data_IF_846570049713
#
_entry.id   IF_846570049713
#
_cell.length_a   1.000
_cell.length_b   1.000
_cell.length_c   1.000
_cell.angle_alpha   90.00
_cell.angle_beta   90.00
_cell.angle_gamma   90.00
#
_symmetry.space_group_name_H-M   'P 1'
#
loop_
_entity.id
_entity.type
_entity.pdbx_description
1 polymer ?
#
# COMPACT_ATOMS: atom_id res chain seq x y z
N UNK A 1 28.07 6.83 14.05
CA UNK A 1 28.33 5.57 14.08
C UNK A 1 27.04 5.14 13.69
N UNK A 2 26.58 4.38 12.58
CA UNK A 2 25.33 3.76 11.79
C UNK A 2 24.42 2.88 13.18
N UNK A 3 23.62 3.19 13.58
CA UNK A 3 22.00 2.39 14.78
C UNK A 3 21.70 1.46 13.84
N UNK A 4 21.22 0.59 14.62
CA UNK A 4 20.02 -0.75 13.87
C UNK A 4 18.67 -0.08 13.83
N UNK A 5 18.19 0.03 12.88
CA UNK A 5 16.82 0.66 12.70
C UNK A 5 15.78 -0.40 12.66
N UNK A 6 14.74 0.09 13.30
CA UNK A 6 13.59 -1.23 12.85
C UNK A 6 13.56 -1.50 11.23
N UNK A 7 12.70 -3.01 11.41
CA UNK A 7 13.05 -4.09 10.17
C UNK A 7 11.34 -4.24 10.05
N UNK A 8 11.27 -3.76 8.37
CA UNK A 8 10.19 -4.07 7.90
C UNK A 8 10.27 -5.44 6.46
N UNK A 9 9.23 -5.71 5.91
CA UNK A 9 8.92 -6.17 5.09
C UNK A 9 7.64 -5.42 3.92
N UNK A 10 8.39 -5.19 2.89
CA UNK A 10 7.21 -4.92 1.70
C UNK A 10 7.12 -5.60 0.97
N UNK A 11 6.15 -6.57 0.49
CA UNK A 11 5.59 -7.18 -0.04
C UNK A 11 4.78 -7.13 -1.67
N UNK A 12 5.26 -6.70 -3.12
CA UNK A 12 5.11 -5.67 -4.19
C UNK A 12 4.66 -6.89 -4.68
N UNK A 13 2.73 -7.06 -5.19
CA UNK A 13 1.78 -7.79 -6.31
C UNK A 13 1.80 -7.35 -7.47
N UNK A 14 2.07 -7.19 -8.38
CA UNK A 14 2.16 -5.87 -10.00
C UNK A 14 0.82 -6.13 -10.63
N UNK A 15 0.18 -6.94 -10.12
CA UNK A 15 -1.60 -7.02 -11.04
C UNK A 15 -2.38 -6.19 -11.11
N UNK A 16 -3.53 -5.74 -11.70
CA UNK A 16 -4.56 -5.41 -11.41
C UNK A 16 -5.78 -5.51 -12.37
N UNK A 17 -6.79 -5.34 -12.13
CA UNK A 17 -7.69 -5.85 -13.02
C UNK A 17 -7.82 -4.85 -14.30
N UNK A 18 -7.70 -3.49 -13.70
CA UNK A 18 -7.22 -2.29 -14.76
C UNK A 18 -6.49 -1.39 -14.43
N UNK A 19 -5.69 -1.48 -14.66
CA UNK A 19 -4.53 -0.14 -14.90
C UNK A 19 -4.82 1.35 -15.05
N UNK A 20 -5.22 2.21 -13.76
CA UNK A 20 -5.84 3.63 -13.54
C UNK A 20 -5.09 4.22 -14.73
N UNK A 21 -5.72 5.07 -15.43
CA UNK A 21 -5.20 6.50 -16.14
C UNK A 21 -4.25 7.12 -15.28
N UNK A 22 -4.19 7.55 -14.28
CA UNK A 22 -3.30 8.07 -13.42
C UNK A 22 -2.01 7.99 -12.95
N UNK A 23 -1.68 6.11 -12.37
CA UNK A 23 -1.54 5.31 -12.14
C UNK A 23 0.37 5.03 -12.19
N UNK A 24 0.85 5.56 -11.57
CA UNK A 24 2.38 5.04 -12.00
C UNK A 24 2.90 4.52 -11.23
N UNK A 25 2.60 3.77 -10.47
CA UNK A 25 2.97 2.26 -10.10
C UNK A 25 3.54 1.08 -10.62
N UNK A 26 4.43 0.69 -10.57
CA UNK A 26 4.82 -0.92 -11.25
C UNK A 26 3.56 -1.74 -11.16
N UNK A 27 2.30 -1.62 -11.79
CA UNK A 27 1.36 -2.21 -12.15
C UNK A 27 0.91 -2.74 -13.43
N UNK A 28 0.34 -3.83 -13.66
CA UNK A 28 0.41 -4.59 -14.82
C UNK A 28 -1.19 -5.13 -15.28
N UNK A 29 -1.89 -4.75 -16.10
CA UNK A 29 -3.13 -5.11 -16.20
C UNK A 29 -3.13 -7.21 -15.91
N UNK A 30 -4.36 -7.31 -15.64
CA UNK A 30 -3.88 -8.93 -15.91
C UNK A 30 -4.82 -9.33 -17.18
N UNK A 31 -4.02 -9.94 -18.15
CA UNK A 31 -4.60 -10.22 -19.62
C UNK A 31 -4.66 -12.25 -19.47
N UNK A 32 -6.20 -12.70 -18.71
CA UNK A 32 -6.59 -13.75 -18.51
C UNK A 32 -6.50 -13.73 -17.23
N UNK A 33 -5.25 -15.17 -16.97
CA UNK A 33 -4.97 -15.99 -15.58
C UNK A 33 -3.75 -15.44 -15.07
N UNK A 34 -3.19 -15.38 -14.01
CA UNK A 34 -1.82 -15.18 -14.07
C UNK A 34 -1.58 -16.39 -12.45
N UNK A 35 -0.43 -16.72 -12.57
CA UNK A 35 0.29 -18.12 -11.84
C UNK A 35 0.08 -17.76 -9.99
N UNK A 36 -0.73 -17.65 -9.32
CA UNK A 36 -0.62 -17.22 -8.22
C UNK A 36 0.51 -17.65 -7.36
N UNK A 37 0.11 -19.28 -7.32
CA UNK A 37 0.98 -20.09 -6.40
C UNK A 37 2.43 -19.71 -6.92
N UNK A 38 2.54 -20.15 -8.07
CA UNK A 38 4.03 -19.84 -8.41
C UNK A 38 4.87 -18.47 -7.99
N UNK A 39 4.21 -17.40 -8.10
CA UNK A 39 4.68 -16.12 -7.58
C UNK A 39 4.38 -15.93 -6.37
N UNK A 40 3.70 -16.94 -5.40
CA UNK A 40 3.55 -16.59 -4.01
C UNK A 40 5.48 -17.46 -3.56
N UNK A 41 5.81 -18.79 -4.38
CA UNK A 41 6.63 -19.51 -4.06
C UNK A 41 7.78 -18.70 -4.87
N UNK A 42 7.64 -17.99 -5.63
CA UNK A 42 8.75 -16.83 -6.14
C UNK A 42 9.01 -15.87 -4.97
N UNK A 43 8.20 -15.31 -4.57
CA UNK A 43 8.01 -14.09 -3.31
C UNK A 43 9.04 -14.79 -2.04
N UNK A 44 8.64 -16.17 -1.59
CA UNK A 44 9.50 -16.63 -0.94
C UNK A 44 10.87 -16.81 -0.99
N UNK A 45 11.09 -17.37 -2.07
CA UNK A 45 12.62 -17.09 -2.62
C UNK A 45 13.19 -16.16 -2.57
N UNK A 46 12.58 -15.43 -3.13
CA UNK A 46 12.74 -13.99 -2.94
C UNK A 46 13.56 -13.37 -1.43
N UNK A 47 12.46 -13.67 -0.28
CA UNK A 47 12.27 -13.52 0.61
C UNK A 47 14.18 -14.38 1.39
N UNK A 48 14.24 -15.52 0.69
CA UNK A 48 15.60 -15.73 1.30
C UNK A 48 16.54 -15.32 0.93
N UNK A 49 16.37 -14.86 -0.51
CA UNK A 49 17.97 -13.96 -1.06
C UNK A 49 17.81 -12.57 -0.23
N UNK A 50 16.97 -12.00 0.19
CA UNK A 50 17.19 -11.00 1.10
C UNK A 50 17.33 -11.29 2.30
N UNK A 51 17.05 -12.02 3.40
CA UNK A 51 17.40 -12.46 3.97
C UNK A 51 18.88 -13.00 4.72
N UNK A 52 19.26 -13.55 3.41
CA UNK A 52 20.97 -13.95 3.58
C UNK A 52 21.64 -12.67 3.54
N UNK A 53 20.90 -11.35 2.69
CA UNK A 53 21.50 -9.89 3.04
C UNK A 53 21.33 -9.21 4.45
N UNK A 54 20.33 -9.73 5.08
CA UNK A 54 20.53 -9.02 6.47
C UNK A 54 21.76 -9.29 7.37
N UNK A 55 22.42 -8.74 8.05
CA UNK A 55 23.31 -9.20 8.44
C UNK A 55 23.21 -10.07 9.72
N UNK A 56 22.45 -9.21 10.70
CA UNK A 56 22.11 -9.49 11.93
C UNK A 56 20.28 -10.55 11.76
N UNK A 57 20.46 -11.72 11.85
CA UNK A 57 18.71 -12.69 11.25
C UNK A 57 18.36 -13.29 12.95
N UNK A 58 18.56 -12.30 14.05
CA UNK A 58 18.29 -12.32 15.26
C UNK A 58 17.16 -11.12 15.30
N UNK A 59 17.29 -10.00 14.21
CA UNK A 59 16.00 -8.87 14.39
C UNK A 59 14.97 -9.56 14.33
N UNK A 60 13.86 -8.45 14.90
CA UNK A 60 12.12 -8.88 14.83
C UNK A 60 11.71 -8.15 13.46
N UNK A 61 10.85 -8.86 12.85
CA UNK A 61 10.22 -7.91 11.94
C UNK A 61 8.88 -6.96 12.59
N UNK A 62 8.73 -6.18 12.51
CA UNK A 62 7.86 -5.16 13.02
C UNK A 62 6.92 -4.74 12.25
N UNK A 63 7.03 -4.95 10.67
CA UNK A 63 5.68 -4.67 10.31
C UNK A 63 6.18 -5.42 8.87
N UNK A 64 4.64 -5.84 8.21
CA UNK A 64 4.19 -6.29 6.45
C UNK A 64 3.50 -5.48 6.18
N UNK A 65 3.99 -4.85 4.91
CA UNK A 65 2.87 -4.21 3.56
C UNK A 65 2.82 -4.30 2.04
N UNK A 66 1.70 -5.20 2.26
CA UNK A 66 1.47 -5.88 1.12
C UNK A 66 0.95 -4.86 -0.12
N UNK A 67 1.75 -4.11 -0.97
CA UNK A 67 1.43 -3.38 -1.66
C UNK A 67 1.35 -3.16 -2.99
N UNK A 68 1.40 -2.16 -3.83
CA UNK A 68 1.73 -2.20 -5.18
C UNK A 68 0.60 -2.07 -6.65
N UNK A 69 0.27 -3.01 -7.22
CA UNK A 69 -1.08 -3.25 -8.17
C UNK A 69 -2.31 -3.01 -7.26
N UNK A 70 -2.78 -4.40 -7.13
CA UNK A 70 -3.96 -4.79 -6.30
C UNK A 70 -3.84 -6.01 -5.40
N UNK A 71 -3.29 -6.20 -4.53
CA UNK A 71 -3.02 -7.12 -3.66
C UNK A 71 -4.15 -8.11 -3.60
N UNK A 72 -5.30 -7.27 -3.15
CA UNK A 72 -6.12 -7.93 -2.99
C UNK A 72 -7.13 -8.95 -4.37
N UNK A 73 -6.20 -9.44 -5.18
CA UNK A 73 -6.28 -9.93 -5.91
C UNK A 73 -5.83 -11.72 -5.70
N UNK A 74 -5.23 -11.96 -4.54
CA UNK A 74 -4.75 -12.77 -4.34
C UNK A 74 -5.62 -13.40 -3.20
N UNK A 75 -5.54 -14.91 -2.64
CA UNK A 75 -6.11 -15.60 -1.66
C UNK A 75 -5.31 -15.07 -0.62
N UNK A 76 -6.09 -15.34 0.48
CA UNK A 76 -5.62 -15.49 1.76
C UNK A 76 -4.64 -16.48 2.09
N UNK A 77 -4.90 -18.09 1.94
CA UNK A 77 -4.54 -19.31 1.96
C UNK A 77 -2.91 -18.89 1.52
N UNK A 78 -2.60 -17.88 0.42
CA UNK A 78 -1.28 -17.71 -0.56
C UNK A 78 -0.54 -17.13 0.94
N UNK A 79 -0.93 -16.25 1.53
CA UNK A 79 -0.45 -14.99 2.16
C UNK A 79 -0.51 -15.82 3.83
N UNK A 80 -1.26 -17.01 4.31
CA UNK A 80 -1.02 -17.48 5.33
C UNK A 80 0.06 -18.75 4.81
N UNK A 81 -0.05 -19.20 3.88
CA UNK A 81 1.41 -20.12 3.23
C UNK A 81 2.80 -19.01 3.58
N UNK A 82 3.03 -17.89 2.56
CA UNK A 82 4.02 -17.53 2.91
C UNK A 82 4.31 -16.76 4.18
N UNK A 83 3.58 -16.60 4.83
CA UNK A 83 4.16 -15.89 6.23
C UNK A 83 4.19 -16.86 7.11
N UNK A 84 3.95 -18.29 6.94
CA UNK A 84 4.61 -19.67 7.90
C UNK A 84 5.68 -20.08 7.63
N UNK A 85 5.84 -19.58 6.65
CA UNK A 85 7.43 -19.81 5.86
C UNK A 85 8.73 -19.05 6.16
N UNK A 86 8.30 -17.81 6.13
CA UNK A 86 8.62 -16.45 6.92
C UNK A 86 9.39 -16.48 8.06
N UNK A 87 8.04 -16.45 8.50
CA UNK A 87 7.91 -16.82 10.33
C UNK A 87 8.65 -17.94 10.91
N UNK A 88 8.98 -18.79 10.34
CA UNK A 88 10.08 -20.21 10.58
C UNK A 88 11.74 -19.65 10.68
N UNK A 89 11.66 -18.27 9.78
CA UNK A 89 13.44 -17.98 9.58
C UNK A 89 13.51 -16.73 10.41
N UNK A 90 12.35 -15.95 10.55
CA UNK A 90 12.22 -14.04 11.18
C UNK A 90 11.72 -14.01 11.95
N UNK A 91 11.84 -13.84 13.02
CA UNK A 91 10.84 -13.76 14.05
C UNK A 91 9.81 -12.52 14.24
N UNK A 92 8.32 -12.52 14.28
CA UNK A 92 7.42 -11.42 14.37
C UNK A 92 7.68 -11.05 15.32
N UNK A 93 7.63 -9.69 15.49
CA UNK A 93 7.10 -9.04 17.26
C UNK A 93 6.24 -9.30 17.26
N UNK A 94 5.70 -9.05 18.60
CA UNK A 94 4.34 -9.56 19.10
C UNK A 94 3.16 -8.62 19.06
N UNK A 95 3.67 -7.37 18.06
CA UNK A 95 2.32 -6.34 18.07
C UNK A 95 2.67 -6.37 16.43
N UNK A 96 3.29 -6.88 16.17
CA UNK A 96 3.16 -6.83 14.40
C UNK A 96 2.18 -6.60 13.14
N UNK A 97 2.16 -5.19 12.60
CA UNK A 97 1.41 -4.87 11.59
C UNK A 97 1.39 -5.10 10.42
N UNK A 98 0.60 -6.22 9.85
CA UNK A 98 0.25 -6.65 8.61
C UNK A 98 -0.30 -5.95 7.51
N UNK A 99 -0.43 -5.23 6.92
CA UNK A 99 -0.90 -4.23 6.04
C UNK A 99 -1.03 -5.11 4.74
N UNK A 100 -3.04 -5.07 4.32
CA UNK A 100 -2.66 -5.43 3.05
C UNK A 100 -3.81 -4.34 1.95
N UNK A 101 -3.23 -3.94 1.25
CA UNK A 101 -3.74 -2.96 0.05
C UNK A 101 -5.03 -3.27 -0.94
N UNK A 102 -6.38 -3.39 -0.82
CA UNK A 102 -7.57 -3.74 -1.12
C UNK A 102 -8.23 -2.46 -2.27
N UNK A 103 -8.49 -2.86 -3.47
CA UNK A 103 -9.53 -2.20 -4.11
C UNK A 103 -11.18 -2.39 -3.59
N UNK A 104 -12.04 -1.81 -3.35
CA UNK A 104 -13.51 -1.70 -3.39
C UNK A 104 -14.20 -2.63 -4.66
N UNK A 105 -15.09 -3.03 -3.90
CA UNK A 105 -15.89 -4.54 -5.31
C UNK A 105 -14.98 -5.43 -5.66
N UNK A 106 -13.95 -5.54 -5.18
CA UNK A 106 -12.98 -6.57 -5.68
C UNK A 106 -12.56 -7.48 -4.60
N UNK A 107 -13.47 -7.30 -3.32
CA UNK A 107 -13.67 -8.42 -1.94
C UNK A 107 -14.79 -8.29 -1.61
N UNK A 108 -15.31 -9.91 -1.39
CA UNK A 108 -15.95 -10.46 -0.73
C UNK A 108 -16.23 -10.53 1.16
N UNK A 109 -16.86 -11.01 1.83
CA UNK A 109 -17.25 -11.37 3.16
C UNK A 109 -16.08 -12.76 3.55
N UNK A 110 -16.07 -13.29 2.55
CA UNK A 110 -14.87 -14.78 2.79
C UNK A 110 -13.41 -14.03 2.49
N UNK A 111 -13.09 -13.77 1.49
CA UNK A 111 -11.99 -12.95 1.17
C UNK A 111 -11.39 -12.14 2.64
N UNK A 112 -11.88 -11.20 2.70
CA UNK A 112 -11.84 -10.48 3.80
C UNK A 112 -11.34 -11.50 5.08
N UNK A 113 -12.28 -11.95 5.77
CA UNK A 113 -12.20 -13.25 6.80
C UNK A 113 -10.78 -14.12 6.50
N UNK A 114 -10.94 -14.41 5.21
CA UNK A 114 -9.09 -15.30 4.84
C UNK A 114 -7.84 -14.80 5.10
N UNK A 115 -8.11 -13.29 4.82
CA UNK A 115 -7.05 -12.60 5.23
C UNK A 115 -7.00 -11.97 6.35
N UNK A 116 -8.20 -11.90 7.28
CA UNK A 116 -7.75 -11.86 9.28
C UNK A 116 -7.03 -12.62 9.25
N UNK A 117 -7.27 -14.05 8.96
CA UNK A 117 -7.23 -15.18 9.12
C UNK A 117 -5.79 -15.63 9.13
N UNK A 118 -5.27 -15.32 8.11
CA UNK A 118 -4.35 -15.81 7.86
C UNK A 118 -3.05 -14.69 8.39
N UNK A 119 -3.26 -13.33 9.59
CA UNK A 119 -2.87 -12.88 10.65
C UNK A 119 -3.03 -11.50 9.92
N UNK A 120 -3.40 -10.73 8.77
CA UNK A 120 -3.26 -9.52 8.05
C UNK A 120 -4.35 -8.71 9.50
N UNK A 121 -4.00 -7.88 10.12
CA UNK A 121 -4.47 -7.14 10.71
C UNK A 121 -4.75 -5.45 10.58
N UNK A 122 -4.20 -5.09 9.37
CA UNK A 122 -4.36 -3.79 8.89
C UNK A 122 -4.92 -3.92 7.78
N UNK A 123 -5.92 -3.18 7.64
CA UNK A 123 -6.32 -2.82 5.39
C UNK A 123 -6.18 -1.78 5.54
N UNK A 124 -5.76 -1.12 3.98
CA UNK A 124 -6.11 -0.06 3.27
C UNK A 124 -6.73 -0.09 1.90
N UNK A 125 -8.00 0.57 1.74
CA UNK A 125 -9.12 0.82 1.39
C UNK A 125 -8.85 1.72 0.09
N UNK A 126 -8.48 1.46 -0.78
CA UNK A 126 -8.20 2.71 -2.53
C UNK A 126 -9.69 2.86 -2.82
N UNK A 127 -10.28 3.84 -1.95
CA UNK A 127 -11.37 4.51 -2.02
C UNK A 127 -11.32 5.62 -3.37
N UNK A 128 -10.57 6.33 -3.23
CA UNK A 128 -10.02 7.71 -3.83
C UNK A 128 -10.98 8.48 -3.87
N UNK A 129 -12.69 8.62 -3.73
CA UNK A 129 -13.48 9.55 -3.85
C UNK A 129 -14.81 8.75 -3.34
N UNK A 130 -16.30 9.37 -2.91
CA UNK A 130 -17.60 9.13 -2.41
C UNK A 130 -18.16 9.43 -3.78
N UNK A 131 -17.48 9.98 -4.95
CA UNK A 131 -18.32 10.18 -5.61
C UNK A 131 -18.16 10.04 -6.99
N UNK A 132 -19.21 8.98 -7.46
CA UNK A 132 -19.33 8.54 -9.12
C UNK A 132 -18.62 9.47 -9.86
N UNK A 133 -19.13 10.23 -10.02
CA UNK A 133 -18.67 11.19 -11.18
C UNK A 133 -17.15 11.18 -11.05
N UNK A 134 -16.28 11.99 -9.74
CA UNK A 134 -14.49 11.75 -9.57
C UNK A 134 -14.39 9.91 -9.91
N UNK A 135 -15.02 9.32 -9.41
CA UNK A 135 -14.60 7.64 -10.00
C UNK A 135 -14.22 7.37 -11.42
N UNK A 136 -15.46 7.77 -11.68
CA UNK A 136 -15.58 7.37 -13.15
C UNK A 136 -13.97 8.47 -14.39
N UNK A 137 -14.22 9.89 -14.14
CA UNK A 137 -13.12 10.24 -14.34
C UNK A 137 -11.60 9.67 -14.41
N UNK A 138 -11.28 9.11 -12.85
CA UNK A 138 -10.15 8.19 -12.52
C UNK A 138 -10.12 7.05 -13.25
N UNK A 139 -10.88 6.64 -13.82
CA UNK A 139 -11.22 5.49 -14.38
C UNK A 139 -11.39 4.03 -13.57
N UNK A 140 -11.93 4.45 -12.44
CA UNK A 140 -12.18 3.56 -11.31
C UNK A 140 -13.31 2.84 -11.79
N UNK A 141 -13.70 1.30 -11.24
CA UNK A 141 -14.57 0.44 -11.55
C UNK A 141 -15.04 0.12 -10.78
N UNK A 142 -14.93 0.54 -9.48
CA UNK A 142 -16.04 0.58 -8.23
C UNK A 142 -16.81 1.84 -8.22
N UNK A 143 -17.78 1.70 -7.41
CA UNK A 143 -19.20 3.19 -7.12
C UNK A 143 -18.71 3.56 -5.57
N UNK A 144 -19.07 4.63 -5.60
CA UNK A 144 -19.11 4.64 -3.68
C UNK A 144 -19.88 3.97 -3.00
N UNK A 145 -21.21 3.44 -3.36
CA UNK A 145 -22.04 2.25 -3.10
C UNK A 145 -20.85 0.98 -2.20
N UNK A 146 -19.85 0.31 -3.44
CA UNK A 146 -18.81 -0.47 -3.58
C UNK A 146 -18.17 -0.19 -2.19
N UNK A 147 -17.61 1.03 -2.34
CA UNK A 147 -16.81 1.75 -0.95
C UNK A 147 -17.06 1.77 0.09
N UNK A 148 -18.32 2.37 0.20
CA UNK A 148 -18.93 1.76 1.45
C UNK A 148 -19.45 0.25 2.05
N UNK A 149 -19.79 -0.46 1.20
CA UNK A 149 -20.11 -2.00 1.33
C UNK A 149 -18.37 -2.72 1.68
N UNK A 150 -17.55 -1.87 0.93
CA UNK A 150 -16.38 -2.91 1.47
C UNK A 150 -15.51 -2.67 2.78
N UNK A 151 -16.07 -1.31 3.59
CA UNK A 151 -15.67 -0.36 5.00
C UNK A 151 -16.71 -1.63 5.73
N UNK A 152 -17.45 -2.19 5.20
CA UNK A 152 -18.62 -2.62 6.18
C UNK A 152 -18.44 -4.09 6.43
N UNK A 153 -18.08 -4.81 5.07
CA UNK A 153 -17.38 -5.80 5.09
C UNK A 153 -15.89 -5.80 5.52
N UNK A 154 -15.11 -5.20 5.68
CA UNK A 154 -13.79 -5.28 6.51
C UNK A 154 -14.08 -5.46 7.53
N UNK A 155 -15.02 -4.53 8.52
CA UNK A 155 -15.32 -4.40 9.89
C UNK A 155 -15.83 -5.57 10.72
N UNK A 156 -16.82 -6.45 9.16
CA UNK A 156 -17.55 -7.28 10.17
C UNK A 156 -16.44 -8.66 10.09
N UNK A 157 -15.38 -8.80 9.38
CA UNK A 157 -14.30 -9.44 9.37
C UNK A 157 -12.98 -10.15 10.07
N UNK A 158 -13.68 -8.16 10.93
CA UNK A 158 -13.10 -7.99 12.29
C UNK A 158 -11.74 -7.56 12.05
N UNK A 159 -11.54 -6.38 10.82
CA UNK A 159 -10.77 -4.97 11.02
C UNK A 159 -11.08 -4.21 11.71
N UNK A 160 -9.85 -4.10 12.60
CA UNK A 160 -10.03 -2.53 13.67
C UNK A 160 -9.49 -1.48 13.19
N UNK A 161 -8.15 -1.54 12.17
CA UNK A 161 -7.35 -1.29 11.91
C UNK A 161 -7.60 -0.41 9.90
N UNK A 162 -8.26 0.13 9.83
CA UNK A 162 -8.84 0.91 8.62
C UNK A 162 -8.29 1.79 8.33
N UNK A 163 -7.37 1.74 7.02
CA UNK A 163 -7.35 3.10 6.50
C UNK A 163 -7.96 3.10 5.03
N UNK A 164 -8.89 4.62 4.78
CA UNK A 164 -9.35 4.90 3.39
C UNK A 164 -8.19 5.72 2.92
N UNK A 165 -8.13 5.21 1.76
CA UNK A 165 -7.03 6.13 0.86
C UNK A 165 -8.17 6.94 -0.39
N UNK A 166 -8.27 8.99 0.20
CA UNK A 166 -9.02 9.70 -0.31
C UNK A 166 -8.04 10.63 -1.34
N UNK A 167 -8.20 10.61 -2.41
CA UNK A 167 -7.72 11.57 -3.27
C UNK A 167 -8.51 13.40 -3.33
N UNK A 168 -7.94 14.21 -3.52
CA UNK A 168 -8.41 15.32 -3.74
C UNK A 168 -7.84 16.60 -4.63
N UNK A 169 -8.06 17.35 -5.14
CA UNK A 169 -7.90 18.31 -6.17
C UNK A 169 -7.72 17.43 -7.62
N UNK A 170 -9.00 16.78 -7.54
CA UNK A 170 -9.79 15.72 -8.66
C UNK A 170 -9.71 16.48 -9.73
N UNK A 171 -9.96 15.77 -11.12
CA UNK A 171 -10.62 16.93 -12.25
C UNK A 171 -11.29 17.67 -11.96
N UNK A 172 -11.44 18.96 -12.00
CA UNK A 172 -12.67 20.22 -11.93
C UNK A 172 -13.35 19.93 -10.64
N UNK A 173 -12.99 18.86 -9.33
CA UNK A 173 -13.89 18.94 -8.34
C UNK A 173 -13.76 20.44 -7.37
N UNK A 174 -14.55 20.52 -7.01
CA UNK A 174 -14.70 21.69 -6.01
C UNK A 174 -14.42 21.51 -5.17
N UNK A 175 -14.23 22.43 -3.99
CA UNK A 175 -13.64 22.70 -2.35
C UNK A 175 -14.93 21.57 -1.53
N UNK A 176 -16.42 22.17 -2.15
CA UNK A 176 -17.42 21.29 -1.53
C UNK A 176 -17.69 19.97 -1.58
N UNK A 177 -17.20 19.49 -2.87
CA UNK A 177 -16.75 18.11 -2.89
C UNK A 177 -15.84 17.46 -2.69
N UNK A 178 -14.62 18.01 -2.35
CA UNK A 178 -13.58 17.30 -1.39
C UNK A 178 -13.87 17.49 -0.09
N UNK A 179 -14.87 18.46 0.18
CA UNK A 179 -14.86 18.34 2.22
C UNK A 179 -16.15 17.28 2.02
N UNK A 180 -16.69 16.65 1.18
CA UNK A 180 -18.08 16.09 1.31
C UNK A 180 -17.39 14.50 1.21
N UNK A 181 -16.03 14.54 0.23
CA UNK A 181 -15.66 13.19 0.16
C UNK A 181 -15.03 12.77 1.60
N UNK A 182 -14.77 13.94 2.32
CA UNK A 182 -13.96 13.54 3.87
C UNK A 182 -15.02 13.31 5.19
N UNK A 183 -16.25 13.97 4.86
CA UNK A 183 -17.36 14.15 5.44
C UNK A 183 -17.87 11.99 5.93
N UNK A 184 -18.09 12.13 4.39
CA UNK A 184 -18.42 10.55 4.04
C UNK A 184 -17.36 9.78 5.12
N UNK A 185 -16.04 10.06 4.30
CA UNK A 185 -14.93 8.92 4.84
C UNK A 185 -14.80 8.64 6.43
N UNK A 186 -14.83 10.53 7.38
CA UNK A 186 -15.19 10.15 8.56
C UNK A 186 -16.37 9.60 9.28
N UNK A 187 -17.71 9.60 8.56
CA UNK A 187 -18.49 8.61 9.22
C UNK A 187 -18.38 7.34 9.12
N UNK A 188 -18.11 6.69 7.89
CA UNK A 188 -17.02 5.31 7.77
C UNK A 188 -16.48 4.92 9.57
N UNK A 189 -16.67 5.86 10.37
CA UNK A 189 -15.14 5.88 11.31
C UNK A 189 -14.03 5.05 10.97
N UNK A 190 -12.79 5.05 10.40
CA UNK A 190 -11.69 4.75 10.26
C UNK A 190 -11.14 4.99 11.65
N UNK A 191 -9.60 4.22 11.25
CA UNK A 191 -8.84 5.08 12.56
C UNK A 191 -7.74 5.34 11.33
N UNK A 192 -7.30 5.44 10.16
CA UNK A 192 -7.05 6.07 9.60
C UNK A 192 -6.98 7.02 8.41
N UNK A 193 -7.06 7.85 7.62
CA UNK A 193 -7.23 8.56 6.77
C UNK A 193 -5.94 8.75 5.80
N UNK A 194 -5.74 8.15 4.65
CA UNK A 194 -4.36 8.95 3.32
C UNK A 194 -5.23 9.87 2.50
N UNK A 195 -4.74 11.12 2.91
CA UNK A 195 -5.71 12.20 2.05
C UNK A 195 -4.87 12.99 1.27
N UNK A 196 -4.30 12.61 -0.15
CA UNK A 196 -3.63 12.95 -0.92
C UNK A 196 -3.99 13.90 -2.12
N UNK A 197 -2.94 15.11 -2.55
CA UNK A 197 -3.58 15.59 -4.02
C UNK A 197 -2.91 14.51 -4.66
N UNK A 198 -3.90 14.62 -5.93
CA UNK A 198 -3.98 14.35 -7.16
C UNK A 198 -2.82 14.81 -7.78
N UNK A 199 -1.89 13.72 -8.77
CA UNK A 199 -0.84 14.46 -8.98
C UNK A 199 -0.44 14.02 -10.55
N UNK A 200 -0.48 14.63 -11.39
CA UNK A 200 0.02 13.93 -13.12
C UNK A 200 1.16 13.40 -13.48
N UNK A 201 1.42 11.79 -13.16
CA UNK A 201 3.11 11.63 -12.93
C UNK A 201 3.18 11.59 -14.46
N UNK A 202 4.69 11.33 -14.88
CA UNK A 202 4.93 11.14 -15.93
C UNK A 202 4.76 9.58 -15.72
N UNK A 203 5.10 9.00 -17.30
CA UNK A 203 4.43 8.05 -17.94
C UNK A 203 3.28 7.44 -17.82
N UNK A 204 2.22 7.98 -17.57
CA UNK A 204 0.72 7.75 -17.14
C UNK A 204 -0.33 8.07 -18.22
N UNK A 205 -1.29 7.68 -18.82
CA UNK A 205 -1.88 8.47 -19.72
C UNK A 205 -2.39 9.50 -19.32
N UNK A 206 -2.49 10.23 -18.07
CA UNK A 206 -3.18 11.35 -18.15
C UNK A 206 -1.82 12.06 -18.34
N UNK A 207 -0.37 12.41 -18.25
CA UNK A 207 0.48 12.70 -18.59
C UNK A 207 0.98 13.59 -19.98
N UNK A 208 0.18 12.28 -20.48
CA UNK A 208 -0.48 12.67 -21.89
C UNK A 208 -1.40 13.34 -22.83
N UNK A 209 -2.48 13.20 -21.92
CA UNK A 209 -3.46 13.58 -22.31
C UNK A 209 -4.04 14.32 -20.75
N UNK A 210 -3.83 15.59 -20.33
CA UNK A 210 -3.99 16.18 -19.10
C UNK A 210 -5.45 16.13 -18.93
N UNK A 211 -6.27 16.09 -17.78
CA UNK A 211 -7.23 16.09 -17.30
C UNK A 211 -6.91 18.44 -17.16
N UNK A 212 -8.12 18.62 -16.95
CA UNK A 212 -8.42 19.56 -16.38
C UNK A 212 -8.26 19.81 -14.69
N UNK A 213 -7.74 20.11 -13.84
CA UNK A 213 -7.42 20.34 -12.65
C UNK A 213 -7.93 21.82 -12.24
N UNK A 214 -8.32 21.54 -10.77
CA UNK A 214 -9.00 23.16 -10.08
C UNK A 214 -7.93 23.86 -10.10
N UNK A 215 -7.88 25.22 -10.00
CA UNK A 215 -6.96 26.18 -9.67
C UNK A 215 -6.22 26.31 -8.77
N UNK A 216 -4.76 26.99 -8.42
CA UNK A 216 -4.15 26.79 -7.13
C UNK A 216 -5.03 27.33 -6.16
N UNK A 217 -6.29 28.36 -6.04
CA UNK A 217 -6.89 28.68 -5.28
C UNK A 217 -7.77 27.99 -4.59
N UNK A 218 -8.27 26.98 -5.09
CA UNK A 218 -9.27 25.97 -5.23
C UNK A 218 -8.46 24.97 -4.22
N UNK A 219 -7.27 24.27 -4.99
CA UNK A 219 -6.46 23.62 -4.27
C UNK A 219 -5.97 23.78 -2.65
N UNK A 220 -5.67 25.15 -3.04
CA UNK A 220 -5.32 25.76 -1.40
C UNK A 220 -6.68 25.49 -0.34
N UNK A 221 -7.82 26.12 -1.14
CA UNK A 221 -8.88 25.48 -0.05
C UNK A 221 -9.22 24.49 0.13
N UNK A 222 -9.14 23.49 -0.82
CA UNK A 222 -9.47 22.17 -0.38
C UNK A 222 -8.78 21.90 0.97
N UNK A 223 -7.21 22.45 0.89
CA UNK A 223 -6.46 21.73 1.49
C UNK A 223 -6.64 22.33 3.13
N UNK A 224 -7.08 23.67 3.39
CA UNK A 224 -7.23 24.41 4.65
C UNK A 224 -8.62 23.90 5.09
N UNK A 225 -9.91 23.71 4.11
CA UNK A 225 -10.99 22.91 5.02
C UNK A 225 -10.70 21.85 5.62
N UNK A 226 -10.16 20.90 4.62
CA UNK A 226 -9.98 19.07 4.83
C UNK A 226 -8.99 18.93 6.16
N UNK A 227 -8.32 19.97 5.84
CA UNK A 227 -7.05 19.74 7.04
C UNK A 227 -7.94 20.27 8.60
N UNK A 228 -8.65 21.08 8.49
CA UNK A 228 -9.46 21.20 9.34
C UNK A 228 -10.73 20.58 9.95
N UNK A 229 -10.94 20.15 8.68
CA UNK A 229 -12.14 19.24 9.29
C UNK A 229 -11.87 18.16 9.90
N UNK A 230 -10.13 17.51 9.54
CA UNK A 230 -9.72 16.08 9.88
C UNK A 230 -9.18 16.46 11.01
N UNK A 231 -8.93 17.25 11.46
CA UNK A 231 -8.35 18.06 13.23
C UNK A 231 -9.52 18.08 13.75
N UNK A 232 -10.47 18.69 13.55
CA UNK A 232 -11.93 18.63 14.28
C UNK A 232 -12.67 17.18 14.59
N UNK A 233 -12.40 16.04 14.23
CA UNK A 233 -12.31 14.43 14.33
C UNK A 233 -11.88 13.88 14.88
N UNK A 234 -10.18 14.49 15.65
CA UNK A 234 -9.18 14.13 15.84
C UNK A 234 -8.19 12.86 15.15
N UNK A 235 -8.40 13.32 13.90
CA UNK A 235 -7.25 13.16 13.02
C UNK A 235 -5.93 13.69 12.92
N UNK A 236 -4.93 13.34 13.34
CA UNK A 236 -3.93 13.98 14.03
C UNK A 236 -2.95 13.76 12.29
N UNK A 237 -2.51 14.61 11.96
CA UNK A 237 -1.69 14.77 10.88
C UNK A 237 -0.02 14.16 11.37
N UNK A 238 0.27 13.21 10.76
CA UNK A 238 1.86 12.80 11.12
C UNK A 238 2.81 12.57 10.38
N UNK A 239 2.58 12.81 8.69
CA UNK A 239 2.95 13.42 7.55
C UNK A 239 2.70 13.58 6.60
N UNK A 240 3.11 14.14 5.63
CA UNK A 240 2.76 15.14 4.05
C UNK A 240 0.97 14.76 3.90
N UNK A 241 0.20 13.57 3.91
CA UNK A 241 -1.05 13.05 3.52
C UNK A 241 -1.27 12.31 4.55
N UNK A 242 -0.91 11.64 5.75
CA UNK A 242 -1.51 10.63 6.32
C UNK A 242 -1.99 11.29 8.03
N UNK A 243 -2.77 10.96 8.75
CA UNK A 243 -3.84 11.33 9.60
C UNK A 243 -4.38 10.19 9.86
N UNK A 244 -4.62 10.24 11.21
CA UNK A 244 -4.66 8.82 12.28
C UNK A 244 -5.28 9.52 13.35
N UNK A 245 -6.27 8.16 14.19
CA UNK A 245 -7.21 8.90 15.47
C UNK A 245 -6.45 7.42 16.25
N UNK A 246 -6.36 8.38 17.53
CA UNK A 246 -5.40 7.02 18.53
C UNK A 246 -4.06 6.81 18.36
N UNK A 247 -3.63 7.10 17.84
CA UNK A 247 -1.83 6.64 17.55
C UNK A 247 -2.15 6.01 16.42
N UNK A 248 -2.91 5.14 15.71
CA UNK A 248 -3.33 4.40 14.63
C UNK A 248 -2.17 4.63 13.58
N UNK A 249 -0.86 5.22 13.50
CA UNK A 249 -0.29 5.10 12.17
C UNK A 249 0.05 3.93 12.12
N UNK A 250 0.57 4.33 10.47
CA UNK A 250 0.83 2.94 9.87
C UNK A 250 2.24 2.98 10.38
N UNK A 251 2.58 2.02 10.86
CA UNK A 251 4.01 1.46 11.29
C UNK A 251 4.68 1.74 10.24
N UNK A 252 4.51 0.80 9.04
CA UNK A 252 5.32 0.52 7.83
C UNK A 252 5.80 1.95 7.14
N UNK A 253 4.72 2.52 6.89
CA UNK A 253 4.69 3.86 6.61
C UNK A 253 5.79 5.00 7.33
N UNK A 254 5.57 4.93 8.49
CA UNK A 254 5.98 5.80 9.50
C UNK A 254 8.09 5.07 9.00
N UNK A 255 7.74 3.85 9.78
CA UNK A 255 9.17 3.37 9.76
C UNK A 255 10.24 3.80 8.25
N UNK A 256 9.39 3.47 7.25
CA UNK A 256 10.29 4.26 5.88
C UNK A 256 10.77 5.51 5.77
N UNK A 257 9.53 6.65 6.81
CA UNK A 257 9.46 7.96 6.31
C UNK A 257 10.63 8.37 7.56
N UNK A 258 10.95 7.33 8.87
CA UNK A 258 12.29 7.39 9.53
C UNK A 258 13.74 6.75 9.18
N UNK A 259 13.53 6.59 8.10
CA UNK A 259 15.18 6.01 6.96
C UNK A 259 15.45 4.55 7.92
N UNK A 260 14.15 3.82 8.31
CA UNK A 260 13.79 2.45 8.82
C UNK A 260 14.12 1.22 7.97
N UNK A 261 14.49 0.56 8.17
CA UNK A 261 15.00 -1.01 7.05
C UNK A 261 14.12 -1.44 6.73
N UNK A 262 13.86 -2.22 5.31
CA UNK A 262 13.27 -3.04 4.77
C UNK A 262 13.59 -3.67 3.85
N UNK A 263 13.00 -5.05 3.81
CA UNK A 263 13.05 -6.24 2.95
C UNK A 263 12.38 -5.89 1.69
N UNK A 264 12.45 -5.71 0.89
CA UNK A 264 11.18 -5.88 -0.73
C UNK A 264 11.45 -6.77 -1.72
N UNK A 265 10.68 -7.67 -1.83
CA UNK A 265 10.11 -8.71 -2.18
C UNK A 265 9.27 -8.40 -3.14
N UNK A 266 9.25 -9.59 -4.42
CA UNK A 266 8.41 -9.05 -5.59
C UNK A 266 8.68 -8.45 -6.70
N UNK A 267 8.10 -8.33 -8.06
CA UNK A 267 8.63 -7.33 -9.10
C UNK A 267 8.36 -5.94 -8.83
N UNK A 268 9.11 -5.89 -9.14
CA UNK A 268 9.75 -4.06 -9.03
C UNK A 268 9.92 -3.42 -7.66
N UNK A 269 9.54 -4.44 -6.34
CA UNK A 269 10.20 -3.73 -5.11
C UNK A 269 11.53 -3.41 -5.05
N UNK A 270 11.16 -2.27 -4.07
CA UNK A 270 12.82 -1.93 -3.41
C UNK A 270 13.32 -1.97 -2.52
N UNK A 271 14.18 -2.57 -1.50
CA UNK A 271 14.29 -2.83 -0.32
C UNK A 271 15.57 -1.60 0.31
N UNK A 272 15.93 -1.69 1.44
CA UNK A 272 17.03 -1.12 2.13
C UNK A 272 17.42 -1.52 3.73
N UNK A 273 18.69 -1.93 3.52
CA UNK A 273 19.15 -2.61 4.67
C UNK A 273 20.51 -1.78 5.15
N UNK A 274 20.50 -1.77 6.42
CA UNK A 274 21.40 -0.94 7.31
C UNK A 274 22.50 -1.78 7.88
N UNK A 275 24.05 -2.00 7.18
CA UNK A 275 25.00 -3.40 7.35
C UNK A 275 25.84 -2.68 8.53
N UNK A 276 25.22 -3.07 9.72
CA UNK A 276 26.50 -2.78 10.83
C UNK A 276 28.14 -2.64 10.77
N UNK A 277 28.37 -3.98 10.70
CA UNK A 277 29.20 -4.37 10.57
C UNK A 277 30.66 -4.35 9.70
N UNK A 278 29.53 -3.81 8.50
CA UNK A 278 30.59 -3.26 7.08
C UNK A 278 30.20 -1.24 6.93
N UNK A 279 29.55 -0.73 8.51
CA UNK A 279 29.39 0.75 8.00
C UNK A 279 28.87 1.26 6.63
N UNK A 280 27.73 0.17 6.18
CA UNK A 280 26.79 0.54 5.02
C UNK A 280 26.04 0.52 4.94
N UNK A 281 24.73 1.31 3.67
CA UNK A 281 23.69 1.33 3.16
C UNK A 281 23.57 0.75 1.99
N UNK A 282 22.90 -0.44 2.21
CA UNK A 282 22.46 -1.25 0.76
C UNK A 282 21.34 -0.91 -0.01
N UNK A 283 20.81 -0.46 -0.99
CA UNK A 283 19.59 -0.57 -1.63
C UNK A 283 19.41 -1.59 -2.44
N UNK A 284 18.33 -2.50 -2.59
CA UNK A 284 17.61 -3.72 -3.53
C UNK A 284 16.58 -3.27 -4.56
N UNK A 285 16.82 -3.55 -5.87
CA UNK A 285 15.73 -3.11 -6.80
C UNK A 285 15.66 -4.61 -7.54
N UNK A 286 14.21 -4.88 -7.85
CA UNK A 286 14.05 -6.39 -8.70
C UNK A 286 13.17 -5.61 -10.19
N UNK A 287 13.57 -6.65 -10.95
CA UNK A 287 13.12 -6.56 -12.21
C UNK A 287 11.66 -6.13 -11.77
N UNK A 288 11.71 -4.86 -13.01
CA UNK A 288 9.96 -4.38 -12.70
C UNK A 288 8.59 -5.27 -13.47
N UNK A 289 9.21 -5.66 -14.40
CA UNK A 289 8.43 -6.87 -14.98
C UNK A 289 8.03 -8.14 -14.56
N UNK A 290 6.45 -8.44 -14.89
CA UNK A 290 6.68 -10.13 -14.02
C UNK A 290 7.19 -11.00 -14.32
N UNK A 291 6.89 -11.10 -16.00
CA UNK A 291 7.48 -12.63 -16.46
C UNK A 291 9.44 -12.10 -16.22
N UNK A 292 9.56 -11.30 -16.59
CA UNK A 292 11.25 -11.19 -15.87
C UNK A 292 11.62 -11.44 -14.59
N UNK A 293 10.91 -11.31 -13.84
CA UNK A 293 10.94 -11.44 -12.24
C UNK A 293 10.76 -13.08 -12.10
N UNK A 294 9.69 -13.46 -11.96
CA UNK A 294 9.41 -15.16 -12.64
C UNK A 294 10.55 -16.17 -13.04
N UNK A 295 10.94 -15.51 -14.18
CA UNK A 295 11.56 -16.34 -14.87
C UNK A 295 12.95 -16.19 -14.28
N UNK A 296 13.71 -15.55 -13.73
CA UNK A 296 15.07 -15.29 -13.77
C UNK A 296 15.57 -15.88 -12.10
N UNK A 297 16.65 -16.29 -11.84
CA UNK A 297 17.46 -16.00 -10.53
C UNK A 297 17.10 -15.14 -9.94
N UNK A 298 16.02 -14.94 -8.58
CA UNK A 298 16.36 -13.58 -7.81
C UNK A 298 17.39 -13.04 -7.63
N UNK A 299 18.72 -13.85 -7.13
CA UNK A 299 19.94 -13.03 -6.90
C UNK A 299 20.20 -12.34 -8.16
N UNK A 300 20.46 -12.99 -9.41
CA UNK A 300 21.21 -12.36 -10.54
C UNK A 300 20.36 -11.04 -11.03
N UNK A 301 19.48 -11.28 -10.78
CA UNK A 301 18.06 -10.26 -11.55
C UNK A 301 17.93 -9.02 -10.49
N UNK A 302 18.39 -9.08 -9.20
CA UNK A 302 18.27 -7.96 -8.47
C UNK A 302 19.59 -6.54 -8.63
N UNK A 303 19.33 -5.42 -8.92
CA UNK A 303 20.30 -4.49 -8.53
C UNK A 303 20.18 -4.12 -7.32
N UNK A 304 21.89 -3.96 -6.93
CA UNK A 304 22.26 -3.49 -5.94
C UNK A 304 22.62 -2.33 -5.78
N UNK A 305 23.00 -1.49 -4.81
CA UNK A 305 23.23 0.01 -4.95
C UNK A 305 23.92 0.22 -3.48
N UNK A 306 25.20 0.38 -3.12
CA UNK A 306 25.39 0.94 -1.85
C UNK A 306 25.58 2.32 -1.88
N UNK A 307 24.96 2.76 -0.57
CA UNK A 307 25.63 3.97 -0.25
C UNK A 307 25.98 4.71 0.50
#
# INVERSE_FOLDING_TARGET
MLEQPPLSLYIHIPWCIKKCPYCDFNSHQVNGSFEEDKYTNKLYDDFLVELNRLGDKNRELQSIFIGGGTPSLFKGDSFHFLFTRIKSHLKFSGNIEITIEANPGAVDSEKFRAYFDAGINRISLGVQSFDDKYLSKLGRIHTSDDAIKSIEVAKSAGFENINLDIMHGLPEQSIEAAVEDLRIAIEQSPSHISWYQFTIEPNTYFYNYPPKLPSENIQDGIFEKGTKILSTHAFSQYEVSAFAQNSRKSFHNHNYWSFGDYLGIGSGAHGKLTLLNENKLIRTNKPKRPDHYMNHAVDSATQLREI
#
